data_IF_990266088990
#
_entry.id   IF_990266088990
#
_cell.length_a   1.000
_cell.length_b   1.000
_cell.length_c   1.000
_cell.angle_alpha   90.00
_cell.angle_beta   90.00
_cell.angle_gamma   90.00
#
_symmetry.space_group_name_H-M   'P 1'
#
loop_
_entity.id
_entity.type
_entity.pdbx_description
1 polymer ?
#
# COMPACT_ATOMS: atom_id res chain seq x y z
N UNK A 1 -17.04 13.52 -7.87
CA UNK A 1 -16.70 14.20 -6.16
C UNK A 1 -15.28 13.97 -6.24
N UNK A 2 -14.89 15.06 -6.08
CA UNK A 2 -13.41 15.15 -5.57
C UNK A 2 -12.88 15.80 -4.79
N UNK A 3 -12.03 15.40 -3.60
CA UNK A 3 -11.56 16.11 -2.60
C UNK A 3 -10.50 17.09 -3.16
N UNK A 4 -11.00 18.40 -3.10
CA UNK A 4 -9.82 19.17 -3.96
C UNK A 4 -9.22 19.81 -2.40
N UNK A 5 -8.52 19.41 -1.95
CA UNK A 5 -7.41 20.34 -1.10
C UNK A 5 -6.35 21.23 -1.56
N UNK A 6 -6.88 22.12 -2.15
CA UNK A 6 -6.75 23.52 -2.74
C UNK A 6 -5.46 23.83 -2.28
N UNK A 7 -4.20 23.33 -2.76
CA UNK A 7 -3.15 23.86 -2.82
C UNK A 7 -2.51 24.28 -4.50
N UNK A 8 -2.05 25.55 -4.88
CA UNK A 8 -1.94 25.93 -6.21
C UNK A 8 -0.73 25.32 -7.34
N UNK A 9 -0.91 24.48 -8.67
CA UNK A 9 -0.40 23.65 -8.84
C UNK A 9 0.36 24.42 -9.82
N UNK A 10 1.66 23.81 -10.77
CA UNK A 10 1.95 24.26 -12.05
C UNK A 10 2.58 22.92 -12.59
N UNK A 11 2.19 22.75 -14.03
CA UNK A 11 2.21 21.78 -14.68
C UNK A 11 3.38 21.77 -15.83
N UNK A 12 4.13 20.52 -16.31
CA UNK A 12 4.58 20.30 -17.61
C UNK A 12 4.54 19.05 -18.09
N UNK A 13 3.05 18.71 -18.94
CA UNK A 13 3.62 17.26 -19.86
C UNK A 13 4.53 17.29 -20.91
N UNK A 14 5.29 15.84 -21.04
CA UNK A 14 5.96 15.82 -22.52
C UNK A 14 5.46 13.98 -22.76
N UNK A 15 5.20 14.17 -24.48
CA UNK A 15 5.07 12.94 -24.73
C UNK A 15 6.29 12.54 -25.87
N UNK A 16 6.32 10.86 -25.72
CA UNK A 16 7.41 10.33 -27.20
C UNK A 16 6.64 9.04 -27.68
N UNK A 17 6.56 9.44 -28.93
CA UNK A 17 5.97 8.42 -29.75
C UNK A 17 7.23 7.16 -29.92
N UNK A 18 6.37 5.77 -30.20
CA UNK A 18 7.36 4.35 -29.93
C UNK A 18 7.71 4.18 -31.37
N UNK A 19 8.83 3.32 -31.70
CA UNK A 19 9.23 2.42 -33.00
C UNK A 19 9.83 1.15 -32.79
N UNK A 20 8.90 0.70 -33.91
CA UNK A 20 8.80 -0.81 -33.45
C UNK A 20 9.86 -2.14 -34.33
N UNK A 21 11.41 -1.60 -33.61
CA UNK A 21 12.38 -1.93 -34.60
C UNK A 21 13.31 -2.90 -33.51
N UNK A 22 12.93 -2.36 -32.29
CA UNK A 22 13.88 -3.38 -30.90
C UNK A 22 13.44 -4.50 -30.31
N UNK A 23 11.88 -4.84 -31.24
CA UNK A 23 11.41 -6.03 -30.82
C UNK A 23 12.49 -7.50 -31.10
N UNK A 24 12.62 -7.71 -32.01
CA UNK A 24 13.25 -8.71 -32.58
C UNK A 24 15.05 -9.05 -32.17
N UNK A 25 15.09 -7.91 -31.99
CA UNK A 25 16.57 -7.63 -31.32
C UNK A 25 16.84 -8.72 -29.56
N UNK A 26 15.63 -7.45 -29.30
CA UNK A 26 15.23 -8.27 -27.32
C UNK A 26 14.77 -9.77 -27.30
N UNK A 27 14.04 -10.63 -28.14
CA UNK A 27 13.80 -11.62 -28.71
C UNK A 27 15.08 -12.99 -28.37
N UNK A 28 16.10 -12.59 -29.38
CA UNK A 28 17.00 -13.21 -29.54
C UNK A 28 18.14 -12.98 -28.00
N UNK A 29 18.20 -12.25 -27.37
CA UNK A 29 18.92 -11.90 -25.84
C UNK A 29 18.45 -12.33 -25.00
N UNK A 30 17.22 -12.46 -24.80
CA UNK A 30 16.09 -13.06 -24.06
C UNK A 30 16.44 -14.92 -23.42
N UNK A 31 16.90 -15.34 -24.51
CA UNK A 31 17.49 -16.95 -24.39
C UNK A 31 18.60 -16.99 -23.93
N UNK A 32 19.85 -16.31 -24.04
CA UNK A 32 21.45 -16.89 -23.56
C UNK A 32 21.81 -15.81 -22.65
N UNK A 33 21.16 -14.77 -21.44
CA UNK A 33 20.92 -14.42 -20.55
C UNK A 33 20.39 -14.76 -19.11
N UNK A 34 20.67 -15.98 -19.01
CA UNK A 34 20.62 -16.62 -17.55
C UNK A 34 21.59 -16.46 -16.72
N UNK A 35 22.24 -15.08 -15.98
CA UNK A 35 22.92 -15.01 -14.82
C UNK A 35 22.48 -16.26 -13.64
N UNK A 36 23.51 -16.67 -13.24
CA UNK A 36 23.43 -17.41 -12.31
C UNK A 36 22.49 -16.96 -10.84
N UNK A 37 20.85 -17.75 -11.07
CA UNK A 37 20.26 -17.96 -9.49
C UNK A 37 20.69 -17.99 -8.25
N UNK A 38 20.99 -16.92 -7.76
CA UNK A 38 21.22 -17.44 -6.35
C UNK A 38 20.41 -18.47 -5.51
N UNK A 39 20.46 -19.12 -4.33
CA UNK A 39 19.78 -20.09 -3.66
C UNK A 39 19.90 -20.18 -2.36
N UNK A 40 18.67 -19.74 -1.91
CA UNK A 40 18.54 -19.81 -0.23
C UNK A 40 17.46 -20.34 0.08
N UNK A 41 17.89 -21.58 1.05
CA UNK A 41 17.18 -22.33 1.70
C UNK A 41 16.72 -22.30 3.09
N UNK A 42 15.53 -21.66 2.89
CA UNK A 42 14.89 -20.89 4.16
C UNK A 42 13.99 -22.19 5.31
N UNK A 43 14.07 -23.38 5.13
CA UNK A 43 13.63 -24.52 6.01
C UNK A 43 14.08 -25.49 5.33
N UNK A 44 14.30 -26.29 6.67
CA UNK A 44 14.52 -27.78 6.54
C UNK A 44 12.82 -28.34 6.79
N UNK A 45 12.46 -28.82 5.27
CA UNK A 45 10.93 -29.21 5.18
C UNK A 45 10.73 -31.04 6.24
N UNK A 46 10.22 -31.14 7.37
CA UNK A 46 10.33 -31.90 7.94
C UNK A 46 9.72 -33.67 7.37
N UNK A 47 8.48 -33.03 5.71
CA UNK A 47 8.19 -34.23 5.27
C UNK A 47 8.84 -34.05 3.65
N UNK A 48 9.57 -33.56 3.78
CA UNK A 48 10.78 -33.27 2.47
C UNK A 48 9.79 -32.61 1.22
N UNK A 49 8.29 -32.53 1.26
CA UNK A 49 8.08 -31.26 0.21
C UNK A 49 8.09 -30.06 0.50
N UNK A 50 9.08 -29.10 -0.17
CA UNK A 50 9.65 -28.28 -0.97
C UNK A 50 9.12 -27.07 -1.88
N UNK A 51 8.70 -26.21 -1.95
CA UNK A 51 8.36 -25.10 -2.86
C UNK A 51 9.47 -24.08 -3.12
N UNK A 52 9.88 -23.62 -4.72
CA UNK A 52 10.73 -22.54 -4.65
C UNK A 52 9.72 -21.37 -5.23
N UNK A 53 9.79 -20.31 -4.36
CA UNK A 53 9.60 -19.10 -4.38
C UNK A 53 10.84 -18.07 -5.07
N UNK A 54 10.73 -17.66 -6.50
CA UNK A 54 11.43 -16.46 -7.24
C UNK A 54 11.48 -15.95 -7.41
N UNK A 55 11.88 -14.51 -5.97
CA UNK A 55 11.78 -13.03 -6.38
C UNK A 55 13.02 -12.66 -6.84
N UNK A 56 13.42 -11.58 -7.47
CA UNK A 56 14.69 -10.89 -7.81
C UNK A 56 15.77 -11.98 -8.33
N UNK A 57 15.36 -12.85 -9.02
CA UNK A 57 16.64 -13.55 -9.80
C UNK A 57 17.23 -15.03 -8.61
N UNK A 58 16.05 -14.53 -7.06
CA UNK A 58 16.60 -15.34 -6.58
C UNK A 58 15.53 -15.96 -5.39
N UNK A 59 16.46 -17.88 -5.71
CA UNK A 59 15.51 -18.69 -5.28
C UNK A 59 15.59 -19.17 -4.17
N UNK A 60 14.35 -19.01 -3.04
CA UNK A 60 13.72 -18.99 -1.52
C UNK A 60 12.99 -20.57 -1.77
N UNK A 61 13.69 -21.76 -1.26
CA UNK A 61 13.35 -22.71 -0.62
C UNK A 61 13.05 -23.19 0.43
N UNK A 62 11.45 -23.41 0.54
CA UNK A 62 10.61 -22.87 1.83
C UNK A 62 9.46 -24.88 2.27
N UNK A 63 9.15 -24.75 3.45
CA UNK A 63 8.32 -25.57 3.33
C UNK A 63 7.08 -25.09 3.70
N UNK A 64 6.16 -25.30 2.71
CA UNK A 64 4.80 -24.87 2.15
C UNK A 64 4.01 -24.90 3.62
N UNK A 65 4.07 -25.76 4.54
CA UNK A 65 3.17 -25.41 5.85
C UNK A 65 3.73 -24.41 6.60
N UNK A 66 4.88 -23.66 6.54
CA UNK A 66 5.13 -22.83 6.94
C UNK A 66 4.19 -21.29 6.60
N UNK A 67 4.16 -21.37 5.28
CA UNK A 67 2.93 -20.32 4.04
C UNK A 67 1.58 -20.53 4.18
N UNK A 68 1.26 -22.03 4.51
CA UNK A 68 -0.12 -22.09 4.62
C UNK A 68 -0.92 -21.95 6.72
N UNK A 69 0.50 -21.69 7.58
CA UNK A 69 -0.12 -21.70 8.76
C UNK A 69 -0.32 -19.97 8.36
N UNK A 70 -0.31 -19.23 7.85
CA UNK A 70 -0.53 -17.89 7.96
C UNK A 70 -1.51 -17.70 6.85
N UNK A 71 -3.14 -18.24 6.88
CA UNK A 71 -3.38 -17.93 5.86
C UNK A 71 -4.27 -16.73 5.27
N UNK A 72 -3.70 -15.74 6.28
CA UNK A 72 -4.39 -14.05 5.69
C UNK A 72 -3.46 -13.39 4.80
N UNK A 73 -2.49 -14.11 5.09
CA UNK A 73 -1.06 -13.50 3.76
C UNK A 73 -1.55 -13.95 2.58
N UNK A 74 -1.03 -13.09 1.56
CA UNK A 74 -1.24 -13.83 0.10
C UNK A 74 -0.48 -14.52 0.03
N UNK A 75 0.63 -15.15 0.21
CA UNK A 75 0.99 -16.09 -0.25
C UNK A 75 0.32 -17.41 1.14
N UNK A 76 -0.05 -17.12 1.83
CA UNK A 76 -0.68 -18.09 2.79
C UNK A 76 -2.25 -18.68 2.00
N UNK A 77 -2.87 -17.78 1.33
CA UNK A 77 -3.71 -18.06 0.28
C UNK A 77 -3.72 -18.87 -0.47
N UNK A 78 -2.59 -18.63 -1.45
CA UNK A 78 -2.26 -19.14 -2.32
C UNK A 78 -1.83 -20.31 -2.09
N UNK A 79 -0.99 -21.07 -1.04
CA UNK A 79 -0.41 -22.11 -0.93
C UNK A 79 -1.86 -22.81 -0.37
N UNK A 80 -2.63 -22.54 0.71
CA UNK A 80 -3.74 -22.90 0.89
C UNK A 80 -4.75 -23.69 0.29
N UNK A 81 -5.24 -22.94 -0.95
CA UNK A 81 -6.03 -23.02 -2.16
C UNK A 81 -4.88 -24.43 -2.95
N UNK A 82 -3.70 -24.26 -2.99
CA UNK A 82 -2.94 -25.48 -4.07
C UNK A 82 -3.12 -26.81 -3.15
N UNK A 83 -2.92 -26.33 -1.75
CA UNK A 83 -2.99 -27.67 -1.18
C UNK A 83 -5.12 -28.44 -0.74
N UNK A 84 -5.67 -27.51 -1.30
CA UNK A 84 -7.06 -28.36 -1.26
C UNK A 84 -7.33 -28.54 -2.58
N UNK A 85 -7.07 -28.22 -3.55
CA UNK A 85 -7.44 -28.99 -4.88
C UNK A 85 -7.02 -30.22 -5.49
N UNK A 86 -7.45 -30.91 -5.63
CA UNK A 86 -7.67 -32.21 -6.66
C UNK A 86 -7.92 -31.91 -8.03
N UNK A 87 -8.88 -31.27 -8.42
CA UNK A 87 -9.70 -30.34 -9.93
C UNK A 87 -9.07 -29.47 -10.21
N UNK A 88 -8.21 -29.83 -10.79
CA UNK A 88 -7.57 -29.00 -12.60
C UNK A 88 -7.34 -27.54 -12.87
N UNK A 89 -7.57 -26.22 -11.63
CA UNK A 89 -7.88 -24.87 -11.67
C UNK A 89 -7.12 -24.48 -10.98
N UNK A 90 -5.40 -24.51 -10.66
CA UNK A 90 -4.43 -23.73 -10.17
C UNK A 90 -4.72 -22.34 -10.56
N UNK A 91 -4.84 -21.91 -9.77
CA UNK A 91 -4.87 -20.11 -10.02
C UNK A 91 -3.45 -19.45 -10.17
N UNK A 92 -2.67 -20.22 -9.08
CA UNK A 92 -0.96 -19.97 -9.46
C UNK A 92 -0.62 -21.23 -10.06
N UNK A 93 0.24 -21.19 -11.16
CA UNK A 93 1.22 -22.31 -11.42
C UNK A 93 2.57 -22.27 -11.21
N UNK A 94 3.47 -22.66 -11.05
CA UNK A 94 4.47 -22.62 -11.46
C UNK A 94 4.79 -22.75 -12.76
N UNK A 95 6.40 -21.93 -12.85
CA UNK A 95 7.45 -22.09 -14.58
C UNK A 95 7.37 -23.03 -14.78
N UNK A 96 7.93 -23.12 -15.97
CA UNK A 96 8.64 -24.63 -16.18
C UNK A 96 9.98 -25.17 -15.63
N UNK A 97 10.46 -24.43 -14.50
CA UNK A 97 11.64 -25.23 -13.67
C UNK A 97 10.93 -25.56 -12.32
N UNK A 98 9.19 -25.45 -12.33
CA UNK A 98 8.58 -26.14 -10.92
C UNK A 98 8.89 -24.64 -10.07
N UNK A 99 9.07 -23.23 -10.22
CA UNK A 99 9.29 -21.98 -9.18
C UNK A 99 8.22 -21.63 -9.67
N UNK A 100 7.86 -21.15 -8.40
CA UNK A 100 6.61 -19.93 -8.33
C UNK A 100 7.24 -18.70 -8.41
N UNK A 101 6.92 -17.38 -9.28
CA UNK A 101 7.19 -16.26 -9.48
C UNK A 101 6.18 -15.17 -8.66
N UNK A 102 6.92 -15.04 -7.83
CA UNK A 102 6.14 -14.12 -6.13
C UNK A 102 6.49 -13.04 -6.55
N UNK A 103 6.02 -11.88 -6.03
CA UNK A 103 5.94 -10.81 -5.25
C UNK A 103 7.04 -9.80 -6.22
N UNK A 104 6.08 -9.19 -7.34
CA UNK A 104 7.12 -8.34 -8.10
C UNK A 104 7.13 -7.27 -7.86
N UNK A 105 8.26 -6.78 -7.95
CA UNK A 105 8.93 -5.59 -7.91
C UNK A 105 9.78 -5.52 -6.17
N UNK A 106 9.54 -6.65 -5.58
CA UNK A 106 10.09 -6.77 -4.41
C UNK A 106 11.89 -7.55 -4.46
N UNK A 107 12.37 -6.09 -3.64
CA UNK A 107 13.92 -6.96 -3.42
C UNK A 107 14.25 -8.32 -2.97
N UNK A 108 15.01 -8.99 -3.14
CA UNK A 108 15.54 -10.36 -2.59
C UNK A 108 15.76 -10.50 -1.11
N UNK A 109 16.07 -8.59 -0.52
CA UNK A 109 16.44 -8.79 0.72
C UNK A 109 15.37 -8.47 1.59
N UNK A 110 14.67 -7.51 1.17
CA UNK A 110 13.11 -7.36 1.56
C UNK A 110 11.97 -8.54 1.89
N UNK A 111 12.04 -9.77 0.52
CA UNK A 111 11.27 -10.49 0.61
C UNK A 111 11.84 -11.52 1.80
N UNK A 112 13.41 -11.57 1.87
CA UNK A 112 14.17 -13.05 2.83
C UNK A 112 13.33 -12.63 4.31
N UNK A 113 13.68 -11.13 4.36
CA UNK A 113 12.69 -10.18 6.09
C UNK A 113 11.02 -10.89 6.18
N UNK A 114 10.32 -10.80 4.79
CA UNK A 114 9.21 -11.13 5.10
C UNK A 114 8.72 -12.83 5.46
N UNK A 115 9.97 -13.82 4.55
CA UNK A 115 9.63 -14.89 5.04
C UNK A 115 10.23 -15.01 6.62
N UNK A 116 11.06 -14.60 7.41
CA UNK A 116 10.67 -14.44 8.75
C UNK A 116 9.75 -14.28 9.32
N UNK A 117 8.75 -13.69 9.19
CA UNK A 117 7.53 -13.17 9.64
C UNK A 117 6.44 -14.86 9.33
N UNK A 118 6.31 -15.38 8.15
CA UNK A 118 6.22 -16.86 8.11
C UNK A 118 6.44 -17.68 9.13
N UNK A 119 7.63 -18.11 9.75
CA UNK A 119 8.28 -18.76 10.46
C UNK A 119 8.30 -18.72 11.93
N UNK A 120 8.40 -17.30 12.22
CA UNK A 120 8.61 -17.22 14.14
C UNK A 120 7.56 -15.74 14.53
N UNK A 121 6.64 -15.64 12.94
CA UNK A 121 5.06 -14.24 13.64
C UNK A 121 6.24 -12.93 13.74
N UNK A 122 7.58 -12.94 13.10
CA UNK A 122 8.13 -11.68 13.26
C UNK A 122 9.06 -11.33 12.31
N UNK A 123 9.64 -10.18 11.68
CA UNK A 123 10.78 -9.95 10.71
C UNK A 123 11.33 -8.88 11.39
N UNK A 124 12.76 -8.81 11.04
CA UNK A 124 13.68 -7.99 11.08
C UNK A 124 14.00 -7.21 9.65
N UNK A 125 13.64 -5.87 9.99
CA UNK A 125 14.01 -4.79 8.59
C UNK A 125 15.66 -4.69 8.63
N UNK A 126 16.16 -5.67 7.33
CA UNK A 126 17.35 -5.50 7.23
C UNK A 126 17.80 -3.70 6.89
N UNK A 127 19.04 -4.03 7.09
CA UNK A 127 19.97 -2.66 6.90
C UNK A 127 20.21 -2.05 5.69
N UNK A 128 19.68 -2.92 4.55
CA UNK A 128 19.98 -2.57 3.40
C UNK A 128 18.73 -2.25 2.66
N UNK A 129 17.59 -2.71 3.54
CA UNK A 129 16.13 -2.30 2.99
C UNK A 129 15.20 -0.84 4.02
N UNK A 130 14.66 0.10 3.00
CA UNK A 130 14.27 1.09 3.87
C UNK A 130 12.72 0.38 4.55
N UNK A 131 12.34 1.25 5.58
CA UNK A 131 10.97 0.93 5.72
C UNK A 131 9.90 1.00 5.16
N UNK A 132 9.99 2.20 4.44
CA UNK A 132 9.10 2.24 3.33
C UNK A 132 8.74 1.42 2.28
N UNK A 133 9.98 0.56 1.76
CA UNK A 133 9.94 -0.89 0.67
C UNK A 133 9.36 -2.21 1.84
N UNK A 134 9.78 -2.06 3.17
CA UNK A 134 9.07 -3.09 3.95
C UNK A 134 7.74 -2.94 4.01
N UNK A 135 7.42 -1.91 4.24
CA UNK A 135 5.73 -0.98 4.67
C UNK A 135 5.34 -1.65 2.99
N UNK A 136 5.65 -1.04 1.94
CA UNK A 136 4.54 -1.39 0.84
C UNK A 136 4.89 -3.07 0.76
N UNK A 137 5.94 -3.80 0.96
CA UNK A 137 6.05 -5.41 0.62
C UNK A 137 5.32 -5.99 1.37
N UNK A 138 4.57 -5.41 3.15
CA UNK A 138 4.03 -5.60 3.63
C UNK A 138 2.52 -5.66 3.30
N UNK A 139 1.71 -4.32 2.61
CA UNK A 139 0.98 -3.77 2.16
C UNK A 139 0.67 -4.88 0.87
N UNK A 140 1.49 -5.23 0.18
CA UNK A 140 1.23 -6.01 -1.40
C UNK A 140 1.19 -7.66 -1.20
N UNK A 141 1.68 -8.14 0.17
CA UNK A 141 2.21 -9.42 0.51
C UNK A 141 1.01 -10.13 1.42
N UNK A 142 -0.30 -8.75 2.02
CA UNK A 142 -1.00 -8.61 3.38
C UNK A 142 -0.28 -9.10 4.20
N UNK A 143 1.00 -8.88 4.74
CA UNK A 143 1.37 -9.05 5.75
C UNK A 143 1.37 -7.81 7.10
N UNK A 144 1.09 -8.28 8.08
CA UNK A 144 0.64 -7.24 9.08
C UNK A 144 2.03 -6.29 9.45
N UNK A 145 2.04 -5.07 9.47
CA UNK A 145 3.02 -4.23 9.34
C UNK A 145 2.86 -3.53 10.88
N UNK A 146 3.44 -3.96 12.16
CA UNK A 146 2.97 -3.03 13.12
C UNK A 146 3.94 -4.05 14.18
N UNK A 147 4.48 -2.98 15.34
CA UNK A 147 4.96 -2.77 16.70
C UNK A 147 5.46 -4.14 16.99
N UNK A 148 4.20 -4.99 16.67
CA UNK A 148 4.35 -7.08 17.24
C UNK A 148 5.03 -7.49 16.57
N UNK A 149 5.21 -7.46 15.07
CA UNK A 149 5.41 -7.99 14.10
C UNK A 149 6.90 -7.59 13.32
N UNK A 150 6.86 -6.76 13.45
CA UNK A 150 8.48 -5.57 12.92
C UNK A 150 9.40 -5.01 13.86
N UNK A 151 10.69 -5.60 13.56
CA UNK A 151 11.81 -5.47 14.52
C UNK A 151 12.68 -4.20 13.14
N UNK A 152 12.73 -2.86 13.82
CA UNK A 152 13.71 -1.77 13.00
C UNK A 152 14.32 -1.38 14.05
N UNK A 153 15.82 -0.94 13.28
CA UNK A 153 16.42 -0.39 14.20
C UNK A 153 16.26 1.27 14.12
N UNK A 154 15.96 1.78 12.69
CA UNK A 154 15.48 3.07 12.48
C UNK A 154 14.65 3.07 13.37
N UNK A 155 14.30 3.74 13.81
CA UNK A 155 12.81 3.98 15.16
C UNK A 155 11.89 4.79 14.49
N UNK A 156 12.45 5.81 13.98
CA UNK A 156 11.99 7.52 13.36
C UNK A 156 11.20 6.78 11.60
N UNK A 157 11.64 6.10 11.50
CA UNK A 157 11.35 5.49 9.94
C UNK A 157 10.07 4.60 10.20
N UNK A 158 10.32 3.94 11.49
CA UNK A 158 9.49 2.93 11.83
C UNK A 158 8.25 3.86 12.24
N UNK A 159 8.00 4.65 13.17
CA UNK A 159 7.46 5.38 13.78
C UNK A 159 6.65 6.24 12.62
N UNK A 160 7.25 6.83 12.23
CA UNK A 160 6.75 7.52 10.50
C UNK A 160 5.49 6.92 9.96
N UNK A 161 5.82 5.22 9.55
CA UNK A 161 5.16 4.67 8.89
C UNK A 161 3.80 4.05 9.63
N UNK A 162 4.24 3.69 10.90
CA UNK A 162 2.94 4.08 11.73
C UNK A 162 2.12 5.10 12.43
N UNK A 163 2.78 6.15 12.09
CA UNK A 163 1.99 7.41 12.29
C UNK A 163 1.11 7.74 11.22
N UNK A 164 1.49 7.54 9.77
CA UNK A 164 0.83 7.42 8.61
C UNK A 164 -0.61 6.87 8.91
N UNK A 165 -0.40 5.17 9.10
CA UNK A 165 -1.71 4.23 9.30
C UNK A 165 -2.50 4.97 10.29
N UNK A 166 -2.14 5.51 11.81
CA UNK A 166 -2.72 6.00 12.33
C UNK A 166 -3.70 7.13 11.87
N UNK A 167 -2.91 8.23 11.19
CA UNK A 167 -3.22 9.42 10.71
C UNK A 167 -4.38 8.92 9.81
N UNK A 168 -4.46 7.66 8.41
CA UNK A 168 -5.24 7.43 7.89
C UNK A 168 -6.77 6.69 8.51
N UNK A 169 -6.24 6.29 9.25
CA UNK A 169 -7.71 5.12 10.55
C UNK A 169 -8.28 6.74 10.97
N UNK A 170 -7.62 7.59 11.13
CA UNK A 170 -7.80 8.52 12.55
C UNK A 170 -8.93 9.67 10.93
N UNK A 171 -8.35 9.52 10.22
CA UNK A 171 -8.89 10.43 8.72
C UNK A 171 -10.41 9.74 7.89
N UNK A 172 -10.40 8.46 8.09
CA UNK A 172 -11.45 7.71 7.65
C UNK A 172 -12.67 7.31 8.66
N UNK A 173 -12.25 7.50 9.91
CA UNK A 173 -13.38 8.27 10.76
C UNK A 173 -13.95 9.26 10.79
N UNK A 174 -13.08 10.62 10.60
CA UNK A 174 -13.01 11.88 10.27
C UNK A 174 -14.39 11.60 9.00
N UNK A 175 -13.58 11.22 7.42
CA UNK A 175 -14.26 10.68 6.46
C UNK A 175 -16.01 10.41 6.80
N UNK A 176 -15.90 9.16 7.72
CA UNK A 176 -17.76 8.87 7.55
C UNK A 176 -18.52 9.30 8.46
N UNK A 177 -17.79 9.90 9.87
CA UNK A 177 -18.88 10.70 10.60
C UNK A 177 -18.97 12.20 10.75
N UNK A 178 -17.92 12.90 9.80
CA UNK A 178 -18.07 14.06 9.78
C UNK A 178 -18.09 14.76 8.31
N UNK A 179 -17.65 13.89 7.37
CA UNK A 179 -17.16 14.86 5.70
C UNK A 179 -18.38 14.43 4.76
N UNK A 180 -18.52 12.63 5.14
CA UNK A 180 -19.42 12.00 3.88
C UNK A 180 -20.86 12.83 4.50
N UNK A 181 -21.31 12.95 5.88
CA UNK A 181 -22.69 13.52 5.67
C UNK A 181 -22.99 15.11 4.97
N UNK A 182 -22.01 15.68 4.91
CA UNK A 182 -21.97 16.66 4.60
C UNK A 182 -22.13 16.75 2.65
N UNK A 183 -21.49 15.89 2.17
CA UNK A 183 -21.24 15.45 0.60
C UNK A 183 -22.24 14.93 0.38
N UNK A 184 -23.02 14.42 0.74
CA UNK A 184 -24.52 13.67 0.64
C UNK A 184 -25.36 14.33 0.56
N UNK A 185 -25.44 15.35 1.71
CA UNK A 185 -26.36 16.92 1.54
C UNK A 185 -26.00 17.30 0.11
N UNK A 186 -24.53 17.95 0.27
CA UNK A 186 -24.31 18.88 -1.82
C UNK A 186 -25.02 17.42 -2.51
N UNK A 187 -24.83 16.71 -2.66
CA UNK A 187 -25.17 15.07 -3.79
C UNK A 187 -26.95 15.16 -3.80
N UNK A 188 -27.36 15.17 -2.90
CA UNK A 188 -28.61 15.33 -2.80
C UNK A 188 -29.45 16.54 -3.83
N UNK A 189 -28.84 17.64 -3.39
CA UNK A 189 -29.37 18.97 -4.00
C UNK A 189 -28.60 18.97 -5.68
N UNK A 190 -27.83 17.90 -6.06
CA UNK A 190 -27.91 17.65 -7.38
C UNK A 190 -25.66 18.16 -7.77
N UNK A 191 -25.45 18.69 -6.50
CA UNK A 191 -24.17 18.90 -6.81
C UNK A 191 -22.85 18.12 -7.17
N UNK A 192 -21.77 18.96 -7.72
CA UNK A 192 -20.96 17.73 -8.11
C UNK A 192 -19.49 17.98 -7.89
N UNK A 193 -19.53 19.08 -6.55
CA UNK A 193 -18.46 19.57 -5.96
C UNK A 193 -19.02 20.00 -5.10
N UNK A 194 -18.65 19.63 -3.61
CA UNK A 194 -18.69 19.61 -1.96
C UNK A 194 -17.25 20.63 -1.56
N UNK A 195 -18.04 22.03 -1.26
CA UNK A 195 -17.20 22.91 -0.29
C UNK A 195 -17.13 22.91 1.02
N UNK A 196 -16.43 21.90 1.66
CA UNK A 196 -16.60 21.93 3.27
C UNK A 196 -15.27 22.91 3.98
N UNK A 197 -15.92 23.92 4.64
CA UNK A 197 -15.15 24.58 5.44
C UNK A 197 -15.09 24.01 7.11
N UNK A 198 -14.05 23.72 7.53
CA UNK A 198 -13.44 22.88 8.83
C UNK A 198 -13.45 24.12 9.74
N UNK A 199 -13.95 24.91 10.38
CA UNK A 199 -13.93 25.41 11.91
C UNK A 199 -13.31 24.76 13.22
N UNK A 200 -12.60 25.54 13.96
CA UNK A 200 -13.12 25.25 15.84
C UNK A 200 -14.31 25.23 16.35
N UNK A 201 -14.24 24.43 17.39
CA UNK A 201 -15.81 24.31 18.01
C UNK A 201 -15.97 26.04 18.65
N UNK A 202 -15.39 26.66 19.19
CA UNK A 202 -15.27 27.51 19.72
C UNK A 202 -15.69 29.15 18.26
N UNK A 203 -15.30 28.84 16.91
CA UNK A 203 -15.09 29.93 16.62
C UNK A 203 -16.37 29.98 15.86
N UNK A 204 -16.93 31.45 16.03
CA UNK A 204 -18.02 32.47 15.64
C UNK A 204 -17.39 32.82 14.01
N UNK A 205 -18.31 32.51 13.31
CA UNK A 205 -17.94 32.91 11.86
C UNK A 205 -19.00 34.43 11.57
N UNK A 206 -18.79 35.59 11.47
CA UNK A 206 -19.21 37.16 11.24
C UNK A 206 -18.79 37.02 9.82
N UNK A 207 -19.56 37.21 9.20
CA UNK A 207 -19.33 37.22 7.52
C UNK A 207 -20.02 38.89 7.01
N UNK A 208 -18.67 39.71 6.96
CA UNK A 208 -18.77 41.13 6.65
C UNK A 208 -19.54 41.16 5.63
N UNK A 209 -21.19 41.90 5.51
CA UNK A 209 -21.43 42.32 4.51
C UNK A 209 -20.95 43.05 3.38
N UNK A 210 -19.97 44.00 3.99
CA UNK A 210 -19.21 44.63 2.81
C UNK A 210 -18.15 44.01 2.05
N UNK A 211 -17.35 42.77 2.70
CA UNK A 211 -16.81 41.86 1.77
C UNK A 211 -16.93 40.50 2.39
N UNK A 212 -18.29 39.75 1.65
CA UNK A 212 -18.59 38.63 1.44
C UNK A 212 -17.48 37.43 0.69
N UNK A 213 -17.46 36.27 1.13
CA UNK A 213 -16.26 35.18 1.16
C UNK A 213 -16.47 35.05 -0.58
N UNK A 214 -15.34 34.96 -0.96
CA UNK A 214 -15.50 34.87 -3.00
C UNK A 214 -16.34 33.90 -3.09
N UNK A 215 -16.20 32.88 -2.66
CA UNK A 215 -17.53 31.81 -2.87
C UNK A 215 -18.62 31.89 -2.18
N UNK A 216 -19.97 32.29 -2.87
CA UNK A 216 -20.69 32.31 -2.20
C UNK A 216 -21.36 31.50 -1.34
N UNK A 217 -22.17 32.00 -0.47
CA UNK A 217 -22.48 31.12 1.05
C UNK A 217 -23.61 30.34 0.91
N UNK A 218 -24.46 29.50 -0.55
CA UNK A 218 -25.10 28.74 -0.89
C UNK A 218 -24.72 27.46 -1.45
N UNK A 219 -23.06 27.31 -1.33
CA UNK A 219 -22.33 26.03 -2.15
C UNK A 219 -21.60 25.64 -0.99
N UNK A 220 -21.78 26.15 0.07
CA UNK A 220 -20.22 26.07 1.14
C UNK A 220 -21.15 25.55 2.58
N UNK A 221 -20.71 24.10 2.76
CA UNK A 221 -20.89 23.40 3.73
C UNK A 221 -19.73 23.53 5.07
N UNK A 222 -20.34 24.15 6.30
CA UNK A 222 -19.60 24.38 7.05
C UNK A 222 -19.66 23.15 8.56
N UNK A 223 -18.28 22.85 8.92
CA UNK A 223 -18.12 21.87 9.97
C UNK A 223 -17.53 22.40 10.98
N UNK A 224 -17.79 22.27 12.42
CA UNK A 224 -17.33 22.75 13.17
C UNK A 224 -16.96 21.54 14.11
N UNK A 225 -15.39 21.08 13.97
CA UNK A 225 -14.77 20.26 14.82
C UNK A 225 -13.46 21.14 14.86
N UNK A 226 -12.86 20.90 16.25
CA UNK A 226 -11.47 21.72 16.08
C UNK A 226 -10.78 20.12 16.03
N UNK A 227 -11.09 19.09 16.74
CA UNK A 227 -10.29 17.57 16.67
C UNK A 227 -9.96 17.67 14.88
N UNK A 228 -10.64 17.71 14.03
CA UNK A 228 -10.58 17.61 12.34
C UNK A 228 -9.69 18.73 11.74
N UNK A 229 -10.10 19.90 12.40
CA UNK A 229 -9.10 21.05 12.13
C UNK A 229 -7.84 20.53 12.39
N UNK A 230 -7.30 20.76 13.82
CA UNK A 230 -6.24 19.92 14.32
C UNK A 230 -5.53 18.60 13.45
N UNK A 231 -6.47 18.04 12.64
CA UNK A 231 -5.94 16.99 12.08
C UNK A 231 -5.53 17.54 10.85
N UNK A 232 -5.85 18.35 10.24
CA UNK A 232 -5.69 19.31 9.10
C UNK A 232 -4.31 20.31 9.15
N UNK A 233 -3.88 20.16 10.18
CA UNK A 233 -2.72 21.41 10.56
C UNK A 233 -1.59 20.79 10.43
N UNK A 234 -1.43 19.71 10.21
CA UNK A 234 -0.31 18.86 9.94
C UNK A 234 -0.22 18.37 8.65
N UNK A 235 1.12 18.66 7.60
CA UNK A 235 1.02 18.73 6.40
C UNK A 235 1.22 16.80 5.67
N UNK A 236 1.68 16.36 6.56
CA UNK A 236 1.95 14.79 6.43
C UNK A 236 0.05 14.22 6.81
N UNK A 237 -0.47 14.55 7.74
CA UNK A 237 -1.82 14.03 8.03
C UNK A 237 -2.22 14.83 6.40
N UNK A 238 -2.48 15.74 5.91
CA UNK A 238 -3.02 16.38 4.86
C UNK A 238 -2.50 15.19 3.52
N UNK A 239 -1.50 14.94 3.51
CA UNK A 239 -0.98 13.99 2.47
C UNK A 239 -1.35 12.86 2.97
N UNK A 240 -1.85 12.45 3.81
CA UNK A 240 -2.56 10.87 4.08
C UNK A 240 -4.10 11.12 3.53
N UNK A 241 -4.21 12.15 4.20
CA UNK A 241 -5.93 12.56 3.81
C UNK A 241 -5.71 12.46 1.78
N UNK A 242 -5.31 12.78 1.19
CA UNK A 242 -5.17 13.21 -0.17
C UNK A 242 -4.73 11.40 -1.15
N UNK A 243 -4.82 10.36 -0.30
CA UNK A 243 -4.86 8.70 -0.83
C UNK A 243 -5.78 8.25 -0.76
N UNK A 244 -6.75 8.63 0.57
CA UNK A 244 -7.95 7.95 0.66
C UNK A 244 -9.29 8.41 0.32
N UNK A 245 -9.25 9.57 -0.49
CA UNK A 245 -10.24 10.00 -1.48
C UNK A 245 -9.89 9.97 -2.81
#
# INVERSE_FOLDING_TARGET
MEIKIQDLCRSKRSMSLGSTANDLLLATIASSSQSPKHTVDMSRAENGDKVVLLVENTRFVVDPAVLIAKPDTMLGRMFTLRAQRQDGVELVRPNDQNEYEVADGLSASCFRAILEYYHIGKMRCPPSVSVSELREACDYLLVPFNARTVQCHNLRSFLHELSNEGARQQFTAFLEETILPQMIVSTEHGDRECHIVVLLDDDVVDWDELYPPQMGEDTTQVVYSTHLYRFFKYAENRDVAKQVG
#
